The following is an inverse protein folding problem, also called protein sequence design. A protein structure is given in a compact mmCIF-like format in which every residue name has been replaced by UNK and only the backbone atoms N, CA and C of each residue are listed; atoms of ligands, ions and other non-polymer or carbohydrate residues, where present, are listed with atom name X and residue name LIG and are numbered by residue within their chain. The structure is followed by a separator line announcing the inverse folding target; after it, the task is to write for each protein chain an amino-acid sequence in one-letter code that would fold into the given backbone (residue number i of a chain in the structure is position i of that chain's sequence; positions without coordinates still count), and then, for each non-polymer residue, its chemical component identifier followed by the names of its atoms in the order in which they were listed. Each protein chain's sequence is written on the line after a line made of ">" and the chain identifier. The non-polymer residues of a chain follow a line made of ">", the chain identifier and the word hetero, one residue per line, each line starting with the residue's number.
data_IF_700221615593
#
_entry.id   IF_700221615593
#
_cell.length_a   1.000
_cell.length_b   1.000
_cell.length_c   1.000
_cell.angle_alpha   90.00
_cell.angle_beta   90.00
_cell.angle_gamma   90.00
#
_symmetry.space_group_name_H-M   'P 1'
#
loop_
_entity.id
_entity.type
_entity.pdbx_description
1 polymer ?
#
# COMPACT_ATOMS: atom_id res chain seq x y z
N UNK A 1 -51.37 35.90 -88.21
CA UNK A 1 -50.46 34.85 -88.30
C UNK A 1 -49.92 35.06 -86.56
N UNK A 2 -50.33 33.68 -86.43
CA UNK A 2 -50.17 33.65 -84.86
C UNK A 2 -48.92 32.69 -84.23
N UNK A 3 -47.65 33.10 -84.02
CA UNK A 3 -46.22 32.81 -83.35
C UNK A 3 -46.72 32.10 -82.30
N UNK A 4 -46.14 30.69 -81.86
CA UNK A 4 -46.35 29.68 -80.98
C UNK A 4 -45.65 29.72 -80.08
N UNK A 5 -45.77 30.05 -78.68
CA UNK A 5 -44.82 30.60 -77.68
C UNK A 5 -44.50 29.05 -76.84
N UNK A 6 -42.96 28.26 -76.85
CA UNK A 6 -42.74 27.04 -76.37
C UNK A 6 -43.09 27.00 -74.89
N UNK A 7 -43.43 25.75 -74.12
CA UNK A 7 -42.95 25.86 -72.79
C UNK A 7 -41.74 26.04 -72.03
N UNK A 8 -41.21 26.27 -71.45
CA UNK A 8 -39.59 26.24 -70.63
C UNK A 8 -39.80 25.15 -69.78
N UNK A 9 -39.00 24.23 -69.96
CA UNK A 9 -38.93 23.05 -68.90
C UNK A 9 -37.68 22.79 -67.80
N UNK A 10 -38.09 23.43 -67.07
CA UNK A 10 -37.02 23.59 -65.88
C UNK A 10 -37.62 22.54 -64.59
N UNK A 11 -36.96 21.44 -64.88
CA UNK A 11 -36.61 20.62 -63.77
C UNK A 11 -34.97 20.39 -63.41
N UNK A 12 -34.91 20.84 -62.56
CA UNK A 12 -33.42 21.16 -61.41
C UNK A 12 -33.58 19.33 -60.94
N UNK A 13 -32.91 18.27 -61.12
CA UNK A 13 -33.34 17.43 -60.49
C UNK A 13 -31.92 17.17 -59.86
N UNK A 14 -31.18 17.68 -58.23
CA UNK A 14 -30.38 17.52 -57.71
C UNK A 14 -29.12 15.59 -58.38
N UNK A 15 -28.37 16.04 -59.20
CA UNK A 15 -27.25 15.07 -59.17
C UNK A 15 -27.23 14.92 -57.60
N UNK A 16 -27.43 13.02 -57.06
CA UNK A 16 -26.68 12.43 -55.94
C UNK A 16 -25.18 12.78 -56.11
N UNK A 17 -24.92 12.99 -54.83
CA UNK A 17 -23.80 13.06 -54.12
C UNK A 17 -23.29 11.96 -54.19
N UNK A 18 -22.02 12.07 -54.94
CA UNK A 18 -21.34 10.53 -54.84
C UNK A 18 -20.73 10.60 -53.68
N UNK A 19 -21.46 9.47 -53.08
CA UNK A 19 -21.46 8.52 -51.35
C UNK A 19 -19.58 7.83 -51.61
N UNK A 20 -18.95 8.48 -51.32
CA UNK A 20 -17.22 7.82 -51.80
C UNK A 20 -17.36 6.90 -50.11
N UNK A 21 -17.49 5.71 -50.54
CA UNK A 21 -17.13 4.87 -49.31
C UNK A 21 -16.19 5.64 -47.87
N UNK A 22 -16.50 4.88 -46.66
CA UNK A 22 -15.76 5.81 -45.81
C UNK A 22 -14.33 5.34 -45.88
N UNK A 23 -13.57 6.62 -45.52
CA UNK A 23 -11.73 5.93 -45.75
C UNK A 23 -11.74 5.22 -44.28
N UNK A 24 -11.38 3.73 -44.27
CA UNK A 24 -10.96 2.99 -43.45
C UNK A 24 -10.28 3.33 -42.45
N UNK A 25 -10.68 3.82 -41.01
CA UNK A 25 -10.42 4.24 -40.39
C UNK A 25 -8.98 3.04 -39.63
N UNK A 26 -8.02 4.56 -39.24
CA UNK A 26 -7.27 3.87 -39.11
C UNK A 26 -6.70 2.93 -37.52
N UNK A 27 -7.08 1.08 -37.88
CA UNK A 27 -7.03 0.47 -36.92
C UNK A 27 -5.82 1.06 -35.83
N UNK A 28 -6.22 2.15 -35.06
CA UNK A 28 -5.51 1.68 -33.84
C UNK A 28 -4.95 0.93 -33.13
N UNK A 29 -4.08 0.11 -33.75
CA UNK A 29 -3.07 -0.92 -33.23
C UNK A 29 -2.80 -0.90 -32.15
N UNK A 30 -3.06 -1.51 -31.50
CA UNK A 30 -3.33 -1.48 -29.41
C UNK A 30 -1.76 -2.05 -29.14
N UNK A 31 -0.60 -0.85 -29.90
CA UNK A 31 0.74 -1.53 -29.38
C UNK A 31 0.57 -0.74 -27.79
N UNK A 32 0.19 -1.48 -27.02
CA UNK A 32 0.60 -1.37 -25.39
C UNK A 32 1.90 -2.21 -25.29
N UNK A 33 2.62 -1.18 -25.85
CA UNK A 33 3.88 -1.17 -25.62
C UNK A 33 4.22 -1.57 -23.71
N UNK A 34 5.13 -2.96 -23.99
CA UNK A 34 4.88 -2.85 -22.33
C UNK A 34 5.96 -2.36 -21.62
N UNK A 35 5.60 -1.55 -21.48
CA UNK A 35 6.80 -0.36 -20.70
C UNK A 35 6.73 -1.30 -19.47
N UNK A 36 8.01 -1.86 -19.08
CA UNK A 36 8.26 -2.30 -17.84
C UNK A 36 8.49 -1.25 -17.19
N UNK A 37 7.79 -0.74 -16.29
CA UNK A 37 8.47 0.19 -14.98
C UNK A 37 9.88 -0.10 -14.51
N UNK A 38 10.68 0.33 -14.67
CA UNK A 38 12.51 -0.24 -14.78
C UNK A 38 12.33 0.20 -13.30
N UNK A 39 12.04 1.34 -12.69
CA UNK A 39 12.44 1.81 -11.65
C UNK A 39 11.51 1.29 -10.54
N UNK A 40 10.26 0.52 -10.88
CA UNK A 40 9.88 -0.05 -10.05
C UNK A 40 10.31 -1.62 -9.52
N UNK A 41 10.53 -2.07 -10.62
CA UNK A 41 11.74 -3.68 -10.68
C UNK A 41 12.76 -3.25 -9.97
N UNK A 42 13.30 -2.62 -10.34
CA UNK A 42 14.81 -1.81 -9.56
C UNK A 42 14.75 -1.92 -8.06
N UNK A 43 13.58 -1.67 -8.02
CA UNK A 43 12.94 -1.22 -6.12
C UNK A 43 13.19 -2.80 -5.60
N UNK A 44 12.14 -3.12 -6.03
CA UNK A 44 11.78 -4.50 -5.96
C UNK A 44 13.06 -5.63 -5.69
N UNK A 45 14.44 -5.26 -6.74
CA UNK A 45 15.05 -6.23 -6.63
C UNK A 45 16.10 -5.86 -5.45
N UNK A 46 16.34 -4.46 -5.20
CA UNK A 46 17.38 -3.65 -4.26
C UNK A 46 16.43 -4.62 -2.98
N UNK A 47 15.57 -4.57 -2.71
CA UNK A 47 14.69 -4.73 -1.44
C UNK A 47 15.25 -6.85 -1.06
N UNK A 48 14.91 -7.22 -2.06
CA UNK A 48 15.50 -9.11 -2.60
C UNK A 48 16.96 -8.19 -1.78
N UNK A 49 17.40 -7.92 -2.56
CA UNK A 49 19.41 -7.84 -1.82
C UNK A 49 19.33 -7.54 -0.67
N UNK A 50 19.02 -6.82 -0.20
CA UNK A 50 19.08 -6.56 0.99
C UNK A 50 18.57 -7.26 2.04
N UNK A 51 17.23 -8.02 1.79
CA UNK A 51 16.79 -9.40 2.67
C UNK A 51 17.82 -10.36 2.53
N UNK A 52 18.80 -10.87 1.33
CA UNK A 52 19.75 -11.89 0.86
C UNK A 52 20.57 -11.58 1.92
N UNK A 53 21.27 -10.16 1.94
CA UNK A 53 22.70 -9.95 2.95
C UNK A 53 22.12 -10.38 4.42
N UNK A 54 21.13 -10.10 4.63
CA UNK A 54 20.31 -10.26 6.04
C UNK A 54 20.38 -11.83 6.72
N UNK A 55 20.15 -12.40 5.74
CA UNK A 55 19.90 -14.16 5.67
C UNK A 55 21.28 -14.49 5.28
N UNK A 56 22.17 -13.68 4.58
CA UNK A 56 23.88 -14.58 4.69
C UNK A 56 24.53 -14.07 6.09
N UNK A 57 24.27 -13.28 6.39
CA UNK A 57 24.72 -12.87 7.76
C UNK A 57 24.07 -13.13 8.77
N UNK A 58 22.69 -13.46 9.08
CA UNK A 58 22.56 -14.38 10.33
C UNK A 58 22.76 -15.81 9.79
N UNK A 59 22.98 -16.47 8.75
CA UNK A 59 23.40 -18.08 8.50
C UNK A 59 25.11 -18.30 8.88
N UNK A 60 26.22 -16.58 8.71
CA UNK A 60 27.03 -17.05 8.80
C UNK A 60 27.17 -17.31 10.67
N UNK A 61 26.44 -16.30 10.75
CA UNK A 61 26.57 -16.10 12.51
C UNK A 61 26.21 -17.45 13.32
N UNK A 62 24.75 -17.80 12.64
CA UNK A 62 24.38 -18.96 13.43
C UNK A 62 25.44 -19.82 12.92
N UNK A 63 26.44 -20.15 12.26
CA UNK A 63 27.50 -21.20 11.56
C UNK A 63 28.43 -20.97 12.67
N UNK A 64 28.95 -19.87 12.99
CA UNK A 64 30.00 -19.11 14.08
C UNK A 64 29.25 -19.46 15.46
N UNK A 65 28.60 -19.33 16.08
CA UNK A 65 27.44 -19.63 17.76
C UNK A 65 27.69 -21.07 17.07
N UNK A 66 27.53 -22.04 16.28
CA UNK A 66 27.03 -23.55 16.39
C UNK A 66 28.44 -24.16 16.56
N UNK A 67 29.22 -23.57 16.09
CA UNK A 67 30.85 -24.15 16.05
C UNK A 67 31.57 -23.43 17.65
N UNK A 68 31.51 -22.35 17.72
CA UNK A 68 32.25 -21.90 19.12
C UNK A 68 31.20 -22.10 20.24
N UNK A 69 30.20 -21.96 20.62
CA UNK A 69 29.23 -22.02 22.02
C UNK A 69 28.76 -23.36 22.08
N UNK A 70 28.52 -23.82 23.02
CA UNK A 70 28.47 -24.99 23.89
C UNK A 70 27.18 -25.24 23.80
N UNK A 71 26.44 -26.33 23.45
CA UNK A 71 24.64 -26.51 23.74
C UNK A 71 24.95 -26.47 25.17
N UNK A 72 23.74 -25.76 25.91
CA UNK A 72 22.56 -25.32 25.12
C UNK A 72 22.97 -23.74 24.83
N UNK A 73 23.94 -22.61 25.01
CA UNK A 73 23.93 -21.34 24.85
C UNK A 73 23.65 -20.94 23.45
N UNK A 74 24.88 -21.49 22.25
CA UNK A 74 24.34 -21.57 21.05
C UNK A 74 23.13 -21.81 20.37
N UNK A 75 22.55 -22.25 21.11
CA UNK A 75 20.73 -22.38 20.50
C UNK A 75 20.29 -20.96 21.44
N UNK A 76 19.97 -20.58 22.46
CA UNK A 76 19.97 -19.38 22.86
C UNK A 76 20.39 -18.12 22.06
N UNK A 77 21.69 -17.76 21.67
CA UNK A 77 22.08 -17.21 20.78
C UNK A 77 22.06 -17.15 19.68
N UNK A 78 22.13 -17.94 18.92
CA UNK A 78 21.23 -18.05 17.26
C UNK A 78 19.87 -17.91 17.40
N UNK A 79 19.24 -18.19 18.22
CA UNK A 79 17.46 -17.45 18.67
C UNK A 79 17.34 -15.73 18.16
N UNK A 80 18.94 -15.19 19.06
CA UNK A 80 18.67 -13.70 19.59
C UNK A 80 19.19 -13.23 17.61
N UNK A 81 20.47 -14.02 17.42
CA UNK A 81 20.70 -13.31 15.84
C UNK A 81 19.70 -13.77 14.61
N UNK A 82 18.81 -14.51 14.85
CA UNK A 82 17.62 -14.93 14.36
C UNK A 82 16.47 -13.68 14.21
N UNK A 83 16.45 -13.38 15.59
CA UNK A 83 15.60 -11.77 15.88
C UNK A 83 15.93 -10.72 15.11
N UNK A 84 17.00 -10.61 15.37
CA UNK A 84 18.08 -9.53 14.96
C UNK A 84 18.06 -9.37 13.31
N UNK A 85 18.08 -10.18 12.62
CA UNK A 85 18.13 -10.63 11.32
C UNK A 85 16.14 -10.38 10.55
N UNK A 86 15.62 -11.00 11.12
CA UNK A 86 14.00 -10.89 11.13
C UNK A 86 13.86 -9.21 11.50
N UNK A 87 14.01 -8.56 11.87
CA UNK A 87 13.75 -7.54 12.68
C UNK A 87 14.14 -6.06 11.86
N UNK A 88 15.58 -6.11 10.99
CA UNK A 88 16.32 -5.79 10.32
C UNK A 88 16.26 -5.82 8.47
N UNK A 89 15.53 -6.94 7.93
CA UNK A 89 14.60 -7.59 6.64
C UNK A 89 13.26 -6.62 7.08
N UNK A 90 12.47 -7.15 7.86
CA UNK A 90 11.71 -6.30 7.87
C UNK A 90 11.15 -4.80 7.97
N UNK A 91 12.42 -4.15 8.92
CA UNK A 91 12.47 -2.55 8.22
C UNK A 91 12.84 -1.72 7.53
N UNK A 92 13.99 -3.15 6.65
CA UNK A 92 14.06 -2.95 5.28
C UNK A 92 13.14 -3.17 4.34
N UNK A 93 12.32 -3.99 4.42
CA UNK A 93 10.84 -3.88 3.91
C UNK A 93 9.92 -2.80 3.69
N UNK A 94 9.72 -2.05 4.90
CA UNK A 94 9.00 -1.15 5.24
C UNK A 94 9.68 0.30 4.71
N UNK A 95 10.83 0.21 4.57
CA UNK A 95 11.64 1.21 4.07
C UNK A 95 11.54 1.56 2.66
N UNK A 96 11.45 0.44 2.33
CA UNK A 96 11.52 0.47 0.67
C UNK A 96 10.25 0.32 0.14
N UNK A 97 9.17 -0.37 0.84
CA UNK A 97 7.96 -0.23 0.51
C UNK A 97 6.82 1.67 0.21
N UNK A 98 7.45 2.36 1.26
CA UNK A 98 7.13 3.57 1.34
C UNK A 98 7.07 4.34 -0.02
N UNK A 99 6.40 4.59 -0.75
CA UNK A 99 6.66 5.50 -1.98
C UNK A 99 6.28 6.76 -1.17
N UNK A 100 7.07 7.92 -1.35
CA UNK A 100 7.04 9.22 -1.18
C UNK A 100 5.66 9.73 -2.23
N UNK A 101 4.69 10.32 -1.02
CA UNK A 101 3.23 11.02 -2.01
C UNK A 101 3.63 11.83 -2.60
N UNK A 102 3.41 11.86 -4.15
CA UNK A 102 3.78 12.79 -4.94
C UNK A 102 1.92 14.01 -4.97
N UNK A 103 2.13 15.02 -4.31
CA UNK A 103 0.64 15.08 -4.69
C UNK A 103 0.72 16.02 -6.25
N UNK A 104 -0.41 15.14 -6.72
CA UNK A 104 -1.10 15.42 -8.55
C UNK A 104 -1.01 16.86 -8.51
N UNK A 105 0.03 17.61 -9.04
CA UNK A 105 -0.29 19.24 -9.33
C UNK A 105 -1.17 19.61 -10.31
N UNK A 106 -1.89 19.30 -10.50
CA UNK A 106 -2.68 19.66 -11.63
C UNK A 106 -3.29 21.23 -11.48
N UNK A 107 -2.41 22.02 -11.73
CA UNK A 107 -2.72 23.46 -12.44
C UNK A 107 -2.68 23.78 -13.75
N UNK A 108 -3.91 23.95 -13.75
CA UNK A 108 -4.16 23.65 -15.54
C UNK A 108 -5.96 24.44 -15.45
N UNK A 109 -6.08 25.33 -16.20
CA UNK A 109 -7.37 25.83 -16.37
C UNK A 109 -8.19 24.55 -17.27
N UNK A 110 -9.36 23.69 -16.99
CA UNK A 110 -10.22 23.42 -17.42
C UNK A 110 -11.51 24.28 -17.60
N UNK A 111 -12.21 23.72 -17.93
CA UNK A 111 -13.88 24.28 -18.42
C UNK A 111 -14.29 24.15 -17.00
N UNK A 112 -15.54 24.60 -16.10
CA UNK A 112 -16.51 24.44 -14.84
C UNK A 112 -16.71 23.05 -15.17
N UNK A 113 -17.26 22.55 -16.30
CA UNK A 113 -17.60 20.92 -15.92
C UNK A 113 -16.89 20.26 -16.77
N UNK A 114 -15.24 20.55 -16.49
CA UNK A 114 -14.35 19.67 -16.28
C UNK A 114 -13.33 19.86 -15.32
N UNK A 115 -14.02 20.61 -14.61
CA UNK A 115 -13.04 20.91 -13.10
C UNK A 115 -13.55 20.16 -12.50
N UNK A 116 -15.06 20.01 -12.45
CA UNK A 116 -15.83 19.35 -11.48
C UNK A 116 -15.60 17.46 -11.35
N UNK A 117 -15.62 17.11 -12.77
CA UNK A 117 -14.87 15.79 -13.15
C UNK A 117 -13.68 15.70 -12.92
N UNK A 118 -12.71 16.53 -13.20
CA UNK A 118 -10.93 16.25 -12.54
C UNK A 118 -10.78 16.02 -10.98
N UNK A 119 -11.72 17.00 -9.96
CA UNK A 119 -12.03 16.93 -9.00
C UNK A 119 -12.43 15.77 -8.96
N UNK A 120 -13.60 15.36 -9.11
CA UNK A 120 -14.14 13.89 -8.67
C UNK A 120 -13.00 12.47 -9.42
N UNK A 121 -12.55 12.82 -10.18
CA UNK A 121 -11.74 11.65 -10.60
C UNK A 121 -10.38 11.80 -9.58
N UNK A 122 -10.09 13.13 -9.26
CA UNK A 122 -8.86 13.26 -8.24
C UNK A 122 -9.31 12.57 -6.81
N UNK A 123 -10.44 12.54 -5.83
CA UNK A 123 -11.46 12.72 -4.62
C UNK A 123 -11.01 10.91 -5.22
N UNK A 124 -11.55 10.50 -6.46
CA UNK A 124 -11.65 8.67 -6.24
C UNK A 124 -10.74 7.83 -6.56
N UNK A 125 -9.26 8.91 -6.94
CA UNK A 125 -7.81 7.94 -7.20
C UNK A 125 -7.43 8.13 -5.84
N UNK A 126 -7.40 9.27 -5.17
CA UNK A 126 -6.66 9.32 -3.26
C UNK A 126 -7.66 8.41 -2.92
N UNK A 127 -9.13 8.00 -2.59
CA UNK A 127 -9.62 6.90 -2.01
C UNK A 127 -9.15 6.15 -2.33
N UNK A 128 -9.14 5.20 -3.38
CA UNK A 128 -8.62 3.90 -4.02
C UNK A 128 -7.02 3.57 -3.29
N UNK A 129 -6.49 4.61 -3.10
CA UNK A 129 -4.84 4.94 -2.92
C UNK A 129 -4.79 4.50 -1.26
N UNK A 130 -5.53 5.86 -0.40
CA UNK A 130 -5.78 5.67 0.78
C UNK A 130 -6.54 4.33 1.66
N UNK A 131 -7.48 3.33 0.70
CA UNK A 131 -7.99 2.54 0.80
C UNK A 131 -7.12 1.32 0.95
N UNK A 132 -6.14 1.38 -0.29
CA UNK A 132 -4.89 0.18 -0.46
C UNK A 132 -4.02 0.72 0.14
N UNK A 133 -3.59 1.32 0.61
CA UNK A 133 -2.73 1.85 1.74
C UNK A 133 -3.10 1.55 3.29
N UNK A 134 -4.50 1.60 3.43
CA UNK A 134 -5.44 1.26 4.73
C UNK A 134 -5.21 -0.09 4.55
N UNK A 135 -5.63 -1.08 3.56
CA UNK A 135 -6.01 -2.02 3.46
C UNK A 135 -4.30 -3.18 3.96
N UNK A 136 -3.25 -2.50 3.36
CA UNK A 136 -1.78 -3.10 3.66
C UNK A 136 -1.22 -2.98 5.29
N UNK A 137 -1.61 -1.66 5.72
CA UNK A 137 -1.24 -1.47 7.33
C UNK A 137 -2.17 -2.28 7.74
N UNK A 138 -3.43 -2.75 7.47
CA UNK A 138 -4.66 -3.48 7.98
C UNK A 138 -4.03 -5.12 7.92
N UNK A 139 -3.48 -5.56 6.65
CA UNK A 139 -3.31 -6.83 6.73
C UNK A 139 -2.22 -7.31 7.23
N UNK A 140 -0.69 -6.10 7.29
CA UNK A 140 0.02 -6.11 8.71
C UNK A 140 -0.35 -6.69 9.81
N UNK A 141 -0.89 -5.92 10.12
CA UNK A 141 -1.63 -5.72 12.18
C UNK A 141 -2.13 -6.97 12.30
N UNK A 142 -3.05 -7.71 11.26
CA UNK A 142 -3.56 -8.89 11.47
C UNK A 142 -2.33 -9.69 11.40
N UNK A 143 -1.52 -10.22 10.47
CA UNK A 143 -0.66 -10.69 10.45
C UNK A 143 0.62 -11.28 11.89
N UNK A 144 0.94 -9.65 12.48
CA UNK A 144 1.52 -9.44 13.47
C UNK A 144 0.45 -10.16 14.80
N UNK A 145 -0.71 -9.74 14.74
CA UNK A 145 -1.04 -10.49 16.07
C UNK A 145 -1.35 -11.72 16.45
N UNK A 146 -1.58 -12.47 15.22
CA UNK A 146 -2.30 -13.70 14.80
C UNK A 146 -0.31 -14.66 14.92
N UNK A 147 0.24 -14.45 14.53
CA UNK A 147 1.67 -14.91 14.56
C UNK A 147 2.06 -14.96 15.69
N UNK A 148 2.09 -13.77 16.47
CA UNK A 148 2.17 -13.32 18.23
C UNK A 148 1.51 -14.31 18.90
N UNK A 149 -0.12 -14.71 18.71
CA UNK A 149 -0.73 -15.02 19.28
C UNK A 149 -0.44 -17.14 19.02
N UNK A 150 -0.18 -17.09 17.89
CA UNK A 150 0.56 -18.88 17.76
C UNK A 150 1.73 -19.03 18.71
N UNK A 151 2.36 -18.03 17.96
CA UNK A 151 4.05 -18.37 18.97
C UNK A 151 3.86 -18.61 20.42
N UNK A 152 3.28 -17.51 20.83
CA UNK A 152 2.25 -17.50 22.35
C UNK A 152 2.53 -19.17 22.82
N UNK A 153 1.56 -19.09 22.22
CA UNK A 153 0.08 -20.63 22.12
C UNK A 153 1.76 -21.71 22.21
N UNK A 154 2.31 -21.99 20.78
CA UNK A 154 3.40 -22.97 20.70
C UNK A 154 4.08 -22.97 21.92
N UNK A 155 4.86 -21.44 22.36
CA UNK A 155 5.79 -21.63 24.03
C UNK A 155 4.78 -21.82 25.25
N UNK A 156 3.58 -21.88 25.45
CA UNK A 156 3.11 -22.69 26.40
C UNK A 156 3.23 -24.37 26.10
N UNK A 157 2.81 -24.73 25.19
CA UNK A 157 2.73 -26.14 24.83
C UNK A 157 4.17 -26.89 25.18
N UNK A 158 4.89 -26.13 24.53
CA UNK A 158 6.46 -26.50 24.91
C UNK A 158 7.15 -26.57 25.94
N UNK A 159 6.34 -25.46 27.22
CA UNK A 159 6.63 -25.27 28.71
C UNK A 159 5.43 -26.43 29.40
N UNK A 160 4.81 -26.78 28.68
CA UNK A 160 3.82 -27.70 29.37
C UNK A 160 3.93 -28.79 29.23
N UNK A 161 4.66 -29.18 28.56
CA UNK A 161 4.66 -30.76 27.71
C UNK A 161 5.75 -31.16 28.38
N UNK A 162 5.00 -33.00 29.16
CA UNK A 162 5.90 -33.54 30.26
C UNK A 162 6.26 -35.20 29.75
N UNK A 163 7.21 -34.85 28.50
CA UNK A 163 7.80 -35.79 27.85
C UNK A 163 8.51 -37.24 29.03
N UNK A 164 8.27 -36.96 29.91
CA UNK A 164 9.01 -37.69 31.10
C UNK A 164 8.41 -39.50 31.09
N UNK A 165 7.43 -39.77 30.05
CA UNK A 165 6.42 -40.85 29.82
C UNK A 165 6.72 -41.43 28.58
N UNK A 166 7.67 -40.62 27.40
CA UNK A 166 8.13 -41.08 25.98
C UNK A 166 8.80 -41.54 25.87
N UNK A 167 10.40 -41.06 26.32
CA UNK A 167 11.81 -42.20 26.24
C UNK A 167 12.34 -41.34 27.74
N UNK A 168 13.02 -42.30 28.29
CA UNK A 168 14.17 -42.00 29.34
C UNK A 168 15.21 -40.98 29.14
N UNK A 169 15.40 -41.19 27.44
CA UNK A 169 17.33 -40.06 27.14
C UNK A 169 16.34 -38.95 26.81
N UNK A 170 15.34 -39.15 26.11
CA UNK A 170 14.40 -37.62 26.07
C UNK A 170 14.15 -36.95 27.39
N UNK A 171 13.56 -37.82 28.46
CA UNK A 171 12.96 -37.16 29.32
C UNK A 171 14.23 -36.06 30.19
N UNK A 172 15.72 -36.16 29.85
CA UNK A 172 16.78 -35.44 30.92
C UNK A 172 16.98 -34.07 30.23
N UNK A 173 16.52 -34.36 28.31
CA UNK A 173 17.69 -32.85 27.78
C UNK A 173 16.42 -32.05 27.56
N UNK A 174 15.05 -32.96 27.28
CA UNK A 174 13.76 -31.87 26.70
C UNK A 174 13.39 -30.78 27.85
N UNK A 175 13.64 -31.48 29.11
CA UNK A 175 12.99 -29.58 30.13
C UNK A 175 14.21 -28.67 29.94
N UNK A 176 14.98 -28.71 29.19
CA UNK A 176 16.36 -27.72 29.76
C UNK A 176 15.38 -27.08 27.53
N UNK A 177 15.98 -28.05 26.90
CA UNK A 177 15.43 -27.64 25.61
C UNK A 177 14.48 -26.45 25.54
N UNK A 178 13.38 -27.11 26.05
CA UNK A 178 11.76 -26.72 25.97
C UNK A 178 12.10 -25.24 26.65
N UNK A 179 12.78 -25.09 27.77
CA UNK A 179 12.84 -24.04 28.33
C UNK A 179 13.55 -22.47 27.54
N UNK A 180 14.33 -23.19 26.99
CA UNK A 180 15.26 -22.04 26.43
C UNK A 180 14.74 -22.01 25.26
N UNK A 181 13.89 -22.82 24.08
CA UNK A 181 13.27 -22.31 23.06
C UNK A 181 11.82 -21.59 23.58
N UNK A 182 11.22 -21.82 24.87
CA UNK A 182 10.42 -21.00 25.34
C UNK A 182 10.61 -19.40 25.70
N UNK A 183 12.19 -19.35 25.74
CA UNK A 183 12.87 -18.15 26.45
C UNK A 183 12.90 -17.66 24.97
N UNK A 184 12.85 -18.33 24.13
CA UNK A 184 13.55 -17.33 22.96
C UNK A 184 12.66 -16.83 22.18
N UNK A 185 11.19 -17.54 22.19
CA UNK A 185 10.20 -17.45 21.77
C UNK A 185 9.22 -16.15 22.19
N UNK A 186 9.55 -16.06 23.99
CA UNK A 186 9.04 -15.23 24.75
C UNK A 186 9.40 -13.74 23.94
N UNK A 187 11.16 -13.72 24.07
CA UNK A 187 11.72 -12.59 23.43
C UNK A 187 11.36 -12.03 22.15
N UNK A 188 11.27 -13.02 21.14
CA UNK A 188 10.53 -12.91 19.92
C UNK A 188 9.25 -11.74 19.97
N UNK A 189 8.59 -12.05 20.59
CA UNK A 189 7.43 -12.09 21.28
C UNK A 189 7.15 -10.50 21.45
N UNK A 190 7.98 -10.21 22.14
CA UNK A 190 8.58 -8.83 23.40
C UNK A 190 9.26 -8.03 22.20
N UNK A 191 9.93 -8.47 21.51
CA UNK A 191 10.46 -7.36 20.42
C UNK A 191 9.80 -7.14 19.34
N UNK A 192 8.63 -7.70 18.79
CA UNK A 192 8.10 -7.74 17.96
C UNK A 192 6.78 -7.58 18.35
N UNK A 193 5.99 -7.35 19.32
CA UNK A 193 4.87 -6.10 20.17
C UNK A 193 5.50 -4.73 20.82
N UNK A 194 6.73 -4.91 20.95
CA UNK A 194 7.37 -3.58 21.42
C UNK A 194 7.78 -2.65 19.94
N UNK A 195 7.98 -3.45 18.69
CA UNK A 195 7.73 -2.80 17.48
C UNK A 195 6.56 -2.40 16.64
N UNK A 196 5.50 -3.34 17.23
CA UNK A 196 4.12 -2.86 16.88
C UNK A 196 3.84 -1.99 17.60
N UNK A 197 4.06 -1.44 18.76
CA UNK A 197 3.74 -0.32 19.44
C UNK A 197 4.41 0.92 18.99
N UNK A 198 5.97 0.69 19.16
CA UNK A 198 6.77 2.21 18.47
C UNK A 198 5.58 2.10 17.04
N UNK A 199 5.84 1.80 15.79
CA UNK A 199 5.01 1.40 14.93
C UNK A 199 3.76 2.24 14.95
N UNK A 200 3.17 1.99 15.44
CA UNK A 200 1.29 2.77 15.80
C UNK A 200 0.98 2.17 14.79
N UNK A 201 1.03 1.51 13.74
CA UNK A 201 0.41 0.83 12.88
C UNK A 201 -0.94 0.93 12.75
N UNK A 202 -1.89 0.57 13.82
CA UNK A 202 -3.13 0.66 13.84
C UNK A 202 -3.52 2.11 14.18
N UNK A 203 -2.83 3.08 13.99
CA UNK A 203 -3.39 4.71 14.64
C UNK A 203 -3.52 4.96 12.23
N UNK A 204 -2.09 4.52 12.07
CA UNK A 204 -1.83 4.83 10.52
C UNK A 204 -2.94 4.14 10.03
N UNK A 205 -3.71 2.77 10.08
CA UNK A 205 -4.93 2.27 9.48
C UNK A 205 -6.29 3.07 9.98
N UNK A 206 -6.35 3.49 11.09
CA UNK A 206 -7.54 3.97 11.30
C UNK A 206 -7.48 5.65 10.71
N UNK A 207 -6.27 6.44 10.47
CA UNK A 207 -6.46 7.51 10.12
C UNK A 207 -6.81 7.68 8.20
N UNK A 208 -6.14 6.62 7.94
CA UNK A 208 -6.20 6.22 6.45
C UNK A 208 -7.72 5.78 6.07
N UNK A 209 -8.51 5.54 6.98
CA UNK A 209 -9.85 4.97 6.88
C UNK A 209 -10.89 6.51 7.11
N UNK A 210 -10.11 7.01 8.31
CA UNK A 210 -11.12 8.30 8.64
C UNK A 210 -10.88 9.69 7.11
N UNK A 211 -9.64 9.67 6.78
CA UNK A 211 -9.54 10.28 4.92
C UNK A 211 -10.76 9.73 4.12
N UNK A 212 -10.71 8.13 4.05
CA UNK A 212 -11.77 7.71 2.73
C UNK A 212 -13.07 8.43 3.24
N UNK A 213 -13.40 8.14 4.49
CA UNK A 213 -14.98 8.59 4.80
C UNK A 213 -14.96 10.39 4.54
N UNK A 214 -14.45 10.97 5.06
CA UNK A 214 -14.13 12.37 4.65
C UNK A 214 -14.23 12.55 3.58
N UNK A 215 -12.92 11.61 2.25
CA UNK A 215 -13.41 12.31 0.79
C UNK A 215 -14.70 11.51 -0.06
N UNK A 216 -15.26 10.21 0.78
CA UNK A 216 -16.33 10.03 0.47
C UNK A 216 -17.25 10.48 0.73
N UNK A 217 -17.56 11.24 1.89
CA UNK A 217 -18.49 12.27 2.28
C UNK A 217 -18.34 13.50 1.01
N UNK A 218 -17.37 14.26 1.08
CA UNK A 218 -17.06 15.49 -0.19
C UNK A 218 -17.36 15.06 -1.16
N UNK A 219 -16.89 13.46 -1.58
CA UNK A 219 -17.54 13.25 -3.63
C UNK A 219 -19.09 13.11 -3.36
N UNK A 220 -19.94 12.74 -2.41
CA UNK A 220 -21.21 12.80 -2.58
C UNK A 220 -21.82 14.12 -2.25
N UNK A 221 -21.04 14.83 -1.85
CA UNK A 221 -21.75 15.95 -1.62
C UNK A 221 -21.55 16.37 -3.15
N UNK A 222 -20.13 16.85 -3.33
CA UNK A 222 -19.97 16.84 -5.46
C UNK A 222 -21.32 17.09 -6.33
N UNK A 223 -21.33 15.38 -6.10
CA UNK A 223 -22.20 14.68 -6.49
C UNK A 223 -23.72 15.27 -6.64
N UNK A 224 -24.27 15.24 -5.51
CA UNK A 224 -25.53 16.17 -5.34
C UNK A 224 -24.97 17.15 -6.00
N UNK A 225 -24.27 18.41 -5.62
CA UNK A 225 -24.38 19.49 -6.28
C UNK A 225 -24.38 19.61 -7.67
N UNK A 226 -23.89 18.55 -8.27
CA UNK A 226 -23.57 18.43 -9.91
C UNK A 226 -25.21 17.81 -10.25
N UNK A 227 -25.68 16.92 -9.61
CA UNK A 227 -27.35 16.72 -10.39
C UNK A 227 -27.97 18.24 -9.59
N UNK A 228 -27.66 19.14 -8.75
CA UNK A 228 -28.64 19.68 -8.76
C UNK A 228 -28.55 20.68 -9.58
N UNK A 229 -27.90 21.00 -10.45
CA UNK A 229 -27.46 21.87 -11.51
C UNK A 229 -26.97 23.30 -11.27
N UNK A 230 -26.71 23.54 -9.94
CA UNK A 230 -25.88 24.59 -8.56
C UNK A 230 -24.25 24.38 -8.74
N UNK A 231 -23.48 25.03 -9.83
CA UNK A 231 -22.26 24.66 -9.08
C UNK A 231 -21.77 26.49 -9.75
N UNK A 232 -22.35 27.41 -9.26
CA UNK A 232 -21.21 28.70 -8.95
C UNK A 232 -19.27 28.18 -8.59
N UNK A 233 -18.71 28.77 -10.11
CA UNK A 233 -17.20 28.59 -9.25
C UNK A 233 -16.97 28.79 -7.73
N UNK A 234 -17.48 29.92 -7.34
CA UNK A 234 -17.24 29.89 -5.88
C UNK A 234 -17.59 28.60 -5.03
N UNK A 235 -18.78 27.38 -5.37
CA UNK A 235 -18.68 26.52 -4.25
C UNK A 235 -18.12 25.32 -4.56
N UNK A 236 -17.50 25.71 -6.03
CA UNK A 236 -16.41 24.40 -6.75
C UNK A 236 -14.94 24.54 -6.02
N UNK A 237 -14.64 25.80 -5.88
CA UNK A 237 -13.11 26.65 -5.01
C UNK A 237 -13.31 26.16 -3.72
N UNK A 238 -14.95 26.15 -2.91
CA UNK A 238 -14.92 25.43 -1.19
C UNK A 238 -14.56 24.84 -1.35
N UNK A 239 -14.95 23.31 -2.34
CA UNK A 239 -15.30 22.05 -2.26
C UNK A 239 -13.63 21.49 -2.42
N UNK A 240 -12.78 22.19 -3.45
CA UNK A 240 -11.65 21.60 -3.66
C UNK A 240 -10.64 22.48 -2.58
N UNK A 241 -10.66 23.32 -1.97
CA UNK A 241 -9.86 23.81 -0.40
C UNK A 241 -10.55 22.81 0.86
N UNK A 242 -11.22 22.40 0.64
CA UNK A 242 -12.28 21.20 1.60
C UNK A 242 -11.49 19.92 1.04
N UNK A 243 -11.51 19.62 -0.16
CA UNK A 243 -10.45 18.27 -0.24
C UNK A 243 -9.02 18.43 -0.31
N UNK A 244 -8.20 19.69 -0.20
CA UNK A 244 -6.95 20.19 0.08
C UNK A 244 -6.08 19.82 1.47
N UNK A 245 -7.57 20.51 2.64
CA UNK A 245 -7.19 20.46 3.46
C UNK A 245 -7.24 19.01 4.35
N UNK A 246 -8.11 18.06 3.87
CA UNK A 246 -7.93 16.94 4.00
C UNK A 246 -6.73 16.04 3.96
N UNK A 247 -6.54 16.23 2.67
CA UNK A 247 -5.49 15.93 2.30
C UNK A 247 -4.24 16.80 3.37
N UNK A 248 -4.19 17.92 3.15
CA UNK A 248 -3.30 18.43 4.14
C UNK A 248 -2.99 18.20 5.45
N UNK A 249 -4.40 17.93 6.06
CA UNK A 249 -4.41 17.26 7.36
C UNK A 249 -3.87 16.19 7.49
N UNK A 250 -4.13 15.35 6.78
CA UNK A 250 -3.37 13.97 6.62
C UNK A 250 -1.97 13.74 6.75
N UNK A 251 -1.46 14.51 5.37
CA UNK A 251 0.00 14.85 5.11
C UNK A 251 0.97 15.62 6.41
N UNK A 252 0.19 16.04 7.28
CA UNK A 252 0.54 16.73 8.16
C UNK A 252 0.72 15.55 9.79
N UNK A 253 -0.42 15.17 9.82
CA UNK A 253 -0.31 13.17 10.67
C UNK A 253 0.60 12.73 10.13
N UNK A 254 1.04 12.37 8.97
CA UNK A 254 2.09 11.53 8.69
C UNK A 254 3.68 12.21 8.80
N UNK A 255 3.70 13.13 8.94
CA UNK A 255 5.08 14.37 8.78
C UNK A 255 5.56 14.08 9.93
N UNK A 256 4.45 14.69 10.86
CA UNK A 256 4.67 14.57 12.59
C UNK A 256 4.95 13.47 13.14
N UNK A 257 3.82 12.28 12.63
CA UNK A 257 4.65 10.90 12.97
C UNK A 257 6.28 10.38 12.31
N UNK A 258 6.99 11.02 11.64
CA UNK A 258 7.82 10.78 11.54
C UNK A 258 9.11 12.45 12.06
N UNK A 259 8.65 13.12 12.13
CA UNK A 259 9.13 14.70 13.59
C UNK A 259 9.68 14.11 14.84
N UNK A 260 8.47 13.69 15.17
CA UNK A 260 8.25 12.49 16.39
C UNK A 260 9.00 12.09 16.90
N UNK A 261 9.63 11.32 15.26
CA UNK A 261 10.37 9.89 15.50
C UNK A 261 11.86 10.43 15.65
N UNK A 262 12.44 11.01 14.83
CA UNK A 262 13.68 11.92 14.98
C UNK A 262 13.88 12.57 16.37
N UNK A 263 12.96 13.40 16.91
CA UNK A 263 13.02 14.01 18.20
C UNK A 263 13.12 13.64 19.25
N UNK A 264 12.55 12.01 19.49
CA UNK A 264 12.27 11.64 20.61
C UNK A 264 13.34 11.18 21.31
N UNK A 265 13.90 11.20 22.35
CA UNK A 265 15.32 10.44 23.00
C UNK A 265 15.10 9.24 23.28
N UNK A 266 15.97 8.76 22.91
CA UNK A 266 16.13 7.81 22.70
C UNK A 266 15.76 6.73 24.40
N UNK A 267 14.47 6.43 25.33
CA UNK A 267 14.42 5.48 26.41
C UNK A 267 16.00 4.84 26.97
#
# INVERSE_FOLDING_TARGET
>A
MSEPTLPENGSDDPVPDNILPPSPKPEKEEFRSFRVDWHSTSRKVIILCKIGIYCFIFLMAASWTYNNVPMPYGLFLSGIELLIAVAASFTTIRLGTNKPWKPYANKGLLSESAQVKLLLSNIVMDMKQFDQTGNYYFTGVRFYKYTTAILSGISTVLLGLNVKTLNKDWAEIYPELSKNIAFVIGAIITVWTSLMSYWNIEKYWQQSKAVVYKLAALKKEIENLDKAGKLPDEVIQQKYEAYVTIIEEYNKYRQGGNDNRQGAPAP
#
